data_IF_273344261403
#
_entry.id   IF_273344261403
#
_cell.length_a   1.000
_cell.length_b   1.000
_cell.length_c   1.000
_cell.angle_alpha   90.00
_cell.angle_beta   90.00
_cell.angle_gamma   90.00
#
_symmetry.space_group_name_H-M   'P 1'
#
loop_
_entity.id
_entity.type
_entity.pdbx_description
1 polymer ?
#
# COMPACT_ATOMS: atom_id res chain seq x y z
N UNK A 1 -33.40 -3.08 -29.68
CA UNK A 1 -32.02 -4.06 -29.84
C UNK A 1 -31.85 -1.57 -29.40
N UNK A 2 -31.52 -1.74 -28.29
CA UNK A 2 -30.89 -0.56 -27.52
C UNK A 2 -29.64 -0.49 -26.50
N UNK A 3 -28.75 -0.09 -27.29
CA UNK A 3 -27.41 -0.34 -26.53
C UNK A 3 -27.58 0.02 -25.06
N UNK A 4 -26.52 -0.90 -24.44
CA UNK A 4 -26.05 -0.41 -22.94
C UNK A 4 -25.63 0.37 -22.74
N UNK A 5 -25.58 1.39 -21.79
CA UNK A 5 -24.57 2.38 -21.43
C UNK A 5 -23.87 2.28 -20.32
N UNK A 6 -22.92 1.71 -19.96
CA UNK A 6 -22.60 1.21 -18.80
C UNK A 6 -21.62 1.60 -17.99
N UNK A 7 -21.09 3.18 -18.10
CA UNK A 7 -20.39 4.02 -17.78
C UNK A 7 -20.89 3.89 -15.89
N UNK A 8 -20.61 2.76 -15.33
CA UNK A 8 -20.63 2.16 -13.88
C UNK A 8 -20.09 3.41 -13.04
N UNK A 9 -21.05 4.55 -12.70
CA UNK A 9 -20.57 5.39 -11.33
C UNK A 9 -20.14 4.41 -10.04
N UNK A 10 -19.11 5.34 -8.91
CA UNK A 10 -18.76 4.10 -8.15
C UNK A 10 -19.84 4.00 -6.94
N UNK A 11 -20.15 2.26 -6.58
CA UNK A 11 -21.00 2.48 -5.41
C UNK A 11 -20.41 3.09 -4.42
N UNK A 12 -21.82 2.96 -3.77
CA UNK A 12 -21.80 3.76 -1.99
C UNK A 12 -20.72 2.91 -1.18
N UNK A 13 -20.57 1.73 -1.09
CA UNK A 13 -19.88 1.05 -0.41
C UNK A 13 -18.39 1.16 -0.88
N UNK A 14 -18.11 1.09 -2.24
CA UNK A 14 -16.92 1.51 -2.69
C UNK A 14 -16.40 3.24 -2.07
N UNK A 15 -16.77 4.18 -2.62
CA UNK A 15 -16.87 5.10 -2.02
C UNK A 15 -16.45 5.42 -0.86
N UNK A 16 -16.70 4.68 0.35
CA UNK A 16 -16.36 5.12 1.26
C UNK A 16 -15.96 3.81 2.04
N UNK A 17 -15.12 3.30 1.34
CA UNK A 17 -14.01 2.64 1.27
C UNK A 17 -12.31 3.30 0.66
N UNK A 18 -12.77 4.32 -0.22
CA UNK A 18 -11.72 5.02 -1.02
C UNK A 18 -11.65 6.09 0.26
N UNK A 19 -12.67 6.91 0.83
CA UNK A 19 -12.67 7.86 1.49
C UNK A 19 -11.94 7.13 3.19
N UNK A 20 -12.15 6.06 3.35
CA UNK A 20 -11.64 5.65 4.76
C UNK A 20 -10.06 5.57 4.10
N UNK A 21 -9.71 4.76 3.12
CA UNK A 21 -8.52 4.59 3.15
C UNK A 21 -7.66 5.62 2.82
N UNK A 22 -7.86 6.55 2.05
CA UNK A 22 -7.13 7.82 1.81
C UNK A 22 -7.18 8.57 3.36
N UNK A 23 -8.21 8.76 4.08
CA UNK A 23 -8.22 9.08 5.41
C UNK A 23 -7.01 8.56 6.22
N UNK A 24 -7.29 7.32 6.51
CA UNK A 24 -6.45 6.48 7.35
C UNK A 24 -5.22 6.42 6.85
N UNK A 25 -5.19 6.71 5.76
CA UNK A 25 -3.16 6.82 4.84
C UNK A 25 -2.67 8.12 5.65
N UNK A 26 -3.37 9.28 5.87
CA UNK A 26 -2.59 10.49 5.91
C UNK A 26 -2.66 10.48 7.66
N UNK A 27 -3.76 10.14 8.03
CA UNK A 27 -4.14 10.42 9.82
C UNK A 27 -4.30 9.29 10.93
N UNK A 28 -4.08 8.12 10.19
CA UNK A 28 -3.60 7.15 10.84
C UNK A 28 -4.95 6.85 11.07
N UNK A 29 -5.33 5.30 11.76
CA UNK A 29 -6.52 4.73 12.21
C UNK A 29 -7.22 5.74 13.62
N UNK A 30 -6.70 5.92 14.58
CA UNK A 30 -7.03 6.71 15.52
C UNK A 30 -7.54 7.89 15.32
N UNK A 31 -6.86 8.87 14.35
CA UNK A 31 -7.11 9.95 13.74
C UNK A 31 -8.19 10.36 12.68
N UNK A 32 -8.49 9.35 12.41
CA UNK A 32 -9.90 9.12 11.47
C UNK A 32 -11.19 9.11 11.92
N UNK A 33 -12.38 9.96 11.73
CA UNK A 33 -13.37 9.82 12.71
C UNK A 33 -14.81 9.45 11.50
N UNK A 34 -15.54 8.39 11.82
CA UNK A 34 -16.44 7.73 10.57
C UNK A 34 -17.29 9.01 10.15
N UNK A 35 -17.66 9.72 11.01
CA UNK A 35 -17.94 10.92 10.20
C UNK A 35 -17.09 11.78 9.48
N UNK A 36 -16.19 12.04 9.28
CA UNK A 36 -15.11 12.70 8.59
C UNK A 36 -15.26 11.57 7.14
N UNK A 37 -15.36 10.47 7.06
CA UNK A 37 -15.60 9.23 5.93
C UNK A 37 -16.50 9.61 5.44
N UNK A 38 -18.00 9.39 6.60
CA UNK A 38 -19.19 10.13 5.52
C UNK A 38 -19.02 11.23 4.81
N UNK A 39 -18.33 11.95 5.34
CA UNK A 39 -18.61 13.40 4.61
C UNK A 39 -17.70 13.42 3.34
N UNK A 40 -16.48 13.28 3.33
CA UNK A 40 -15.27 12.45 2.47
C UNK A 40 -15.66 11.67 1.25
N UNK A 41 -16.97 10.67 1.74
CA UNK A 41 -17.39 9.51 1.30
C UNK A 41 -18.54 9.87 -0.07
N UNK A 42 -18.97 11.28 0.28
CA UNK A 42 -20.61 11.94 0.04
C UNK A 42 -21.59 10.85 0.25
N UNK A 43 -21.79 10.23 1.50
CA UNK A 43 -22.75 9.66 1.97
C UNK A 43 -23.21 9.65 3.11
N UNK A 44 -24.45 9.13 3.85
CA UNK A 44 -24.94 9.35 4.92
C UNK A 44 -24.10 8.89 6.14
N UNK A 45 -24.33 9.15 7.74
CA UNK A 45 -23.67 8.28 8.48
C UNK A 45 -24.96 6.82 8.76
N UNK A 46 -25.90 7.06 8.28
CA UNK A 46 -26.69 5.73 8.35
C UNK A 46 -26.07 4.51 6.83
N UNK A 47 -25.63 5.04 5.79
CA UNK A 47 -24.64 4.30 4.64
C UNK A 47 -23.43 3.62 5.53
N UNK A 48 -22.66 4.17 6.09
CA UNK A 48 -21.90 3.56 6.35
C UNK A 48 -22.40 2.71 7.61
N UNK A 49 -22.67 2.83 8.25
CA UNK A 49 -23.36 1.39 9.55
C UNK A 49 -24.32 0.60 8.95
N UNK A 50 -25.00 1.06 7.78
CA UNK A 50 -25.66 -0.06 6.38
C UNK A 50 -24.48 -0.75 5.91
N UNK A 51 -23.33 -0.27 5.38
CA UNK A 51 -22.34 -1.38 4.80
C UNK A 51 -21.33 -2.33 5.71
N UNK A 52 -21.36 -1.01 6.75
CA UNK A 52 -20.26 -1.49 8.35
C UNK A 52 -20.47 -1.31 8.99
N UNK A 53 -21.30 -2.50 9.37
CA UNK A 53 -22.14 -2.46 10.88
C UNK A 53 -20.84 -2.99 11.97
N UNK A 54 -20.05 -3.41 11.45
CA UNK A 54 -18.97 -3.34 12.67
C UNK A 54 -18.10 -1.95 12.99
N UNK A 55 -18.44 -1.05 12.22
CA UNK A 55 -17.99 0.54 12.56
C UNK A 55 -16.14 0.51 12.04
N UNK A 56 -16.02 1.15 12.50
CA UNK A 56 -14.15 1.78 12.41
C UNK A 56 -13.46 0.65 12.04
N UNK A 57 -13.76 -0.59 13.14
CA UNK A 57 -12.83 -1.53 12.79
C UNK A 57 -12.57 -2.53 10.97
N UNK A 58 -14.10 -2.67 10.92
CA UNK A 58 -14.43 -3.06 9.98
C UNK A 58 -14.03 -2.41 8.40
N UNK A 59 -14.33 -0.87 8.55
CA UNK A 59 -13.79 0.49 7.48
C UNK A 59 -12.57 0.10 7.48
N UNK A 60 -11.52 -0.20 9.07
CA UNK A 60 -10.22 0.24 8.84
C UNK A 60 -9.36 -1.07 7.94
N UNK A 61 -10.23 -2.21 8.25
CA UNK A 61 -9.75 -4.13 7.65
C UNK A 61 -10.03 -3.48 5.77
N UNK A 62 -11.19 -2.96 5.52
CA UNK A 62 -11.62 -2.80 4.34
C UNK A 62 -10.58 -1.59 3.60
N UNK A 63 -10.31 -0.70 4.01
CA UNK A 63 -8.92 0.33 3.71
C UNK A 63 -7.74 -0.33 3.66
N UNK A 64 -7.21 -1.34 4.25
CA UNK A 64 -6.37 -2.28 4.53
C UNK A 64 -6.16 -2.72 3.24
N UNK A 65 -7.52 -3.09 3.09
CA UNK A 65 -7.58 -4.67 1.60
C UNK A 65 -7.51 -3.54 0.81
N UNK A 66 -8.05 -2.46 0.40
CA UNK A 66 -7.82 -1.70 -1.00
C UNK A 66 -6.58 -0.55 -1.20
N UNK A 67 -5.70 -0.50 -0.34
CA UNK A 67 -4.71 -0.54 -0.21
C UNK A 67 -3.72 -1.42 -0.27
N UNK A 68 -3.46 -2.29 -0.08
CA UNK A 68 -3.06 -3.86 -0.47
C UNK A 68 -3.03 -3.94 -1.77
N UNK A 69 -4.73 -4.07 -1.94
CA UNK A 69 -4.48 -3.84 -3.58
C UNK A 69 -4.12 -3.01 -4.85
N UNK A 70 -4.22 -1.83 -4.25
CA UNK A 70 -3.94 -0.58 -4.90
C UNK A 70 -1.90 -1.06 -4.82
N UNK A 71 -1.24 -1.08 -4.14
CA UNK A 71 -0.03 -0.81 -3.49
C UNK A 71 0.37 -2.33 -4.78
N UNK A 72 -0.02 -3.92 -4.28
CA UNK A 72 0.16 -4.77 -4.98
C UNK A 72 0.16 -4.53 -6.53
N UNK A 73 -0.97 -4.10 -7.20
CA UNK A 73 -1.24 -4.13 -8.07
C UNK A 73 0.59 -2.88 -8.91
N UNK A 74 0.54 -1.79 -7.91
CA UNK A 74 1.80 -1.06 -8.37
C UNK A 74 2.83 -2.06 -8.09
N UNK A 75 3.17 -2.75 -7.39
CA UNK A 75 4.00 -3.95 -7.13
C UNK A 75 4.41 -4.69 -8.72
N UNK A 76 3.46 -4.97 -9.31
CA UNK A 76 3.29 -6.36 -10.39
C UNK A 76 3.82 -5.32 -11.53
N UNK A 77 3.24 -3.78 -11.66
CA UNK A 77 3.81 -3.52 -12.65
C UNK A 77 4.99 -2.42 -12.96
N UNK A 78 5.72 -2.27 -11.84
CA UNK A 78 7.03 -1.72 -11.81
C UNK A 78 7.69 -2.86 -11.74
N UNK A 79 7.59 -3.68 -11.43
CA UNK A 79 8.71 -4.78 -11.25
C UNK A 79 8.94 -5.70 -12.67
N UNK A 80 7.21 -5.15 -13.18
CA UNK A 80 7.56 -6.26 -14.72
C UNK A 80 8.07 -5.09 -15.57
N UNK A 81 8.32 -4.05 -15.43
CA UNK A 81 8.30 -2.68 -16.75
C UNK A 81 9.71 -3.02 -16.62
N UNK A 82 11.12 -3.31 -16.01
CA UNK A 82 12.38 -3.25 -16.21
C UNK A 82 12.80 -4.88 -16.27
N UNK A 83 13.73 -5.51 -17.34
CA UNK A 83 13.93 -6.98 -17.27
C UNK A 83 14.96 -7.07 -16.15
N UNK A 84 15.53 -6.06 -15.54
CA UNK A 84 16.73 -6.55 -14.70
C UNK A 84 15.64 -6.15 -13.27
N UNK A 85 15.95 -7.62 -12.20
CA UNK A 85 15.56 -7.31 -10.93
C UNK A 85 15.73 -6.26 -9.66
N UNK A 86 17.10 -5.86 -10.64
CA UNK A 86 17.60 -5.02 -9.23
C UNK A 86 16.98 -3.54 -9.97
N UNK A 87 17.53 -3.31 -11.22
CA UNK A 87 16.97 -1.75 -11.64
C UNK A 87 15.15 -1.94 -11.12
N UNK A 88 14.51 -2.87 -11.49
CA UNK A 88 13.33 -3.07 -11.10
C UNK A 88 12.62 -2.75 -9.85
N UNK A 89 13.66 -3.29 -8.75
CA UNK A 89 13.47 -2.81 -7.53
C UNK A 89 14.07 -1.00 -7.38
N UNK A 90 14.65 -0.70 -7.57
CA UNK A 90 15.25 0.80 -7.87
C UNK A 90 14.16 2.05 -8.38
N UNK A 91 13.33 1.29 -9.19
CA UNK A 91 12.47 1.95 -10.29
C UNK A 91 11.45 2.08 -9.13
N UNK A 92 10.65 1.00 -8.93
CA UNK A 92 9.69 1.30 -7.07
C UNK A 92 9.94 2.00 -6.27
N UNK A 93 11.17 2.15 -5.93
CA UNK A 93 11.52 3.15 -5.29
C UNK A 93 11.52 5.06 -6.01
N UNK A 94 11.97 4.95 -6.68
CA UNK A 94 11.91 6.08 -7.58
C UNK A 94 10.30 6.38 -7.85
N UNK A 95 9.47 5.59 -8.20
CA UNK A 95 8.17 6.32 -8.72
C UNK A 95 7.52 6.23 -6.86
N UNK A 96 7.99 5.49 -5.83
CA UNK A 96 7.19 6.12 -4.86
C UNK A 96 8.06 7.17 -4.26
N UNK A 97 9.02 7.46 -4.45
CA UNK A 97 9.63 9.19 -4.02
C UNK A 97 8.76 10.31 -4.76
N UNK A 98 8.44 9.99 -6.24
CA UNK A 98 7.58 10.64 -7.07
C UNK A 98 6.44 10.61 -6.62
N UNK A 99 5.78 10.10 -5.70
CA UNK A 99 4.39 9.41 -5.50
C UNK A 99 4.22 10.29 -4.16
N UNK A 100 4.85 10.52 -3.15
CA UNK A 100 5.43 11.07 -2.10
C UNK A 100 5.36 13.39 -2.01
N UNK A 101 6.23 13.13 -2.92
CA UNK A 101 6.75 14.05 -3.86
C UNK A 101 5.63 15.53 -4.45
N UNK A 102 4.85 14.51 -5.24
CA UNK A 102 2.99 14.78 -5.72
C UNK A 102 2.46 14.95 -4.66
N UNK A 103 2.30 14.59 -3.63
CA UNK A 103 1.28 14.42 -2.49
C UNK A 103 1.45 15.42 -1.28
N UNK A 104 2.69 16.26 -1.51
CA UNK A 104 3.53 16.85 -0.59
C UNK A 104 3.61 16.09 0.41
N UNK A 105 3.95 15.31 0.48
CA UNK A 105 4.47 14.00 1.79
C UNK A 105 3.39 14.22 1.97
N UNK A 106 2.14 13.60 1.67
CA UNK A 106 1.27 13.30 2.87
C UNK A 106 0.62 12.15 2.91
N UNK A 107 0.76 11.32 1.94
CA UNK A 107 0.28 9.90 0.98
C UNK A 107 1.53 8.59 1.51
N UNK A 108 1.65 8.72 2.76
CA UNK A 108 2.35 7.40 2.81
C UNK A 108 1.49 5.88 2.61
N UNK A 109 2.78 4.99 3.15
CA UNK A 109 1.59 3.67 2.78
C UNK A 109 0.62 3.30 3.97
N UNK A 110 -0.40 2.88 3.04
CA UNK A 110 -1.84 3.32 3.15
C UNK A 110 -2.03 2.10 4.45
N UNK A 111 -1.67 0.66 4.38
CA UNK A 111 -1.53 -0.45 5.43
C UNK A 111 -0.75 -0.08 6.32
N UNK A 112 0.46 0.25 6.46
CA UNK A 112 1.67 0.78 7.40
C UNK A 112 0.53 2.03 8.53
N UNK A 113 0.32 3.00 7.46
CA UNK A 113 -0.25 4.06 8.63
C UNK A 113 -1.69 3.68 9.08
N UNK A 114 -2.42 2.80 8.69
CA UNK A 114 -3.49 2.45 9.30
C UNK A 114 -3.43 1.45 10.55
N UNK A 115 -2.02 0.31 10.32
CA UNK A 115 -1.91 -0.39 11.25
C UNK A 115 -1.05 -0.18 12.26
N UNK A 116 -0.40 0.88 12.19
CA UNK A 116 0.78 1.36 13.25
C UNK A 116 0.21 2.07 14.30
N UNK A 117 0.11 1.56 15.43
CA UNK A 117 -0.64 2.13 16.71
C UNK A 117 -1.62 1.46 17.04
N UNK A 118 -2.27 1.09 15.82
CA UNK A 118 -3.71 0.16 16.10
C UNK A 118 -3.61 -1.60 16.36
N UNK A 119 -2.67 -1.93 15.84
CA UNK A 119 -2.33 -3.23 15.38
C UNK A 119 -2.56 -4.22 16.85
N UNK A 120 -1.95 -3.85 18.16
CA UNK A 120 -1.92 -4.20 19.51
C UNK A 120 -3.42 -4.23 19.88
N UNK A 121 -4.54 -3.25 19.43
CA UNK A 121 -5.55 -2.83 20.27
C UNK A 121 -6.61 -3.56 19.28
N UNK A 122 -6.26 -4.04 18.00
CA UNK A 122 -7.66 -4.61 17.10
C UNK A 122 -6.84 -5.60 16.44
N UNK A 123 -6.63 -6.94 16.74
CA UNK A 123 -6.21 -8.25 15.92
C UNK A 123 -6.85 -8.22 14.47
N UNK A 124 -8.26 -7.94 13.78
CA UNK A 124 -8.55 -7.91 12.71
C UNK A 124 -7.69 -6.86 11.78
N UNK A 125 -6.89 -5.72 12.00
CA UNK A 125 -6.80 -4.93 11.53
C UNK A 125 -5.05 -5.17 11.77
N UNK A 126 -4.46 -6.27 12.52
CA UNK A 126 -3.02 -7.13 12.26
C UNK A 126 -2.67 -7.64 11.36
N UNK A 127 -4.12 -8.68 11.28
CA UNK A 127 -3.87 -9.54 10.37
C UNK A 127 -4.30 -9.28 8.85
N UNK A 128 -5.31 -8.22 8.61
CA UNK A 128 -5.11 -7.73 7.42
C UNK A 128 -4.09 -7.07 6.92
N UNK A 129 -3.47 -6.34 8.30
CA UNK A 129 -1.87 -6.00 7.48
C UNK A 129 -0.97 -7.06 7.42
N UNK A 130 -0.67 -7.89 7.68
CA UNK A 130 0.39 -9.22 8.00
C UNK A 130 -0.21 -10.09 6.75
N UNK A 131 -1.58 -9.90 6.27
CA UNK A 131 -2.04 -10.46 4.63
C UNK A 131 -1.19 -9.64 3.66
N UNK A 132 -1.22 -8.17 4.28
CA UNK A 132 -1.08 -7.60 2.60
C UNK A 132 0.44 -7.43 2.75
N UNK A 133 1.77 -7.25 3.64
CA UNK A 133 2.82 -7.75 4.01
C UNK A 133 3.31 -9.35 3.16
N UNK A 134 2.44 -10.25 3.27
CA UNK A 134 2.94 -11.21 2.84
C UNK A 134 2.74 -11.55 1.43
N UNK A 135 1.47 -10.75 0.83
CA UNK A 135 1.15 -10.42 -0.31
C UNK A 135 2.10 -10.04 -1.65
N UNK A 136 2.52 -8.88 -0.63
CA UNK A 136 3.43 -8.18 -1.20
C UNK A 136 4.78 -8.51 -1.27
N UNK A 137 5.57 -9.53 0.01
CA UNK A 137 6.69 -9.93 -0.43
C UNK A 137 6.23 -11.39 -1.46
N UNK A 138 5.50 -12.01 -1.58
CA UNK A 138 5.15 -12.51 -2.49
C UNK A 138 4.91 -11.99 -3.81
N UNK A 139 4.93 -11.11 -4.15
CA UNK A 139 5.19 -10.75 -5.64
C UNK A 139 6.43 -10.16 -6.31
N UNK A 140 7.27 -9.90 -5.09
CA UNK A 140 8.77 -9.39 -4.97
C UNK A 140 9.75 -10.85 -5.12
N UNK A 141 9.37 -11.61 -4.46
CA UNK A 141 9.71 -13.13 -4.22
C UNK A 141 9.44 -13.64 -5.75
N UNK A 142 8.45 -13.86 -6.24
CA UNK A 142 7.91 -14.40 -7.38
C UNK A 142 9.06 -13.82 -8.95
N UNK A 143 9.03 -12.17 -8.72
CA UNK A 143 9.81 -11.70 -9.73
C UNK A 143 11.44 -11.91 -9.45
N UNK A 144 11.74 -12.09 -8.16
CA UNK A 144 13.49 -12.35 -8.15
C UNK A 144 13.76 -14.01 -8.56
N UNK A 145 12.60 -14.95 -8.27
CA UNK A 145 12.36 -15.86 -9.07
C UNK A 145 12.71 -16.44 -10.69
N UNK A 146 11.73 -15.68 -11.20
CA UNK A 146 11.65 -15.40 -12.35
C UNK A 146 12.62 -15.09 -13.26
N UNK A 147 13.96 -14.82 -12.35
CA UNK A 147 14.79 -13.81 -12.87
C UNK A 147 16.34 -14.95 -12.39
N UNK A 148 15.71 -15.75 -12.00
CA UNK A 148 16.85 -17.06 -11.70
C UNK A 148 17.63 -17.34 -10.24
N UNK A 149 16.89 -16.37 -9.29
CA UNK A 149 17.31 -16.80 -7.82
C UNK A 149 16.22 -17.87 -7.51
N UNK A 150 17.51 -18.96 -6.53
CA UNK A 150 16.84 -19.66 -5.30
C UNK A 150 15.89 -19.54 -5.04
N UNK A 151 14.59 -19.83 -4.71
CA UNK A 151 13.21 -19.89 -3.96
C UNK A 151 13.60 -19.24 -2.60
N UNK A 152 14.96 -19.75 -2.02
CA UNK A 152 15.28 -19.39 -0.51
C UNK A 152 15.85 -18.06 -0.59
N UNK A 153 16.11 -17.93 -1.49
CA UNK A 153 17.27 -16.27 -1.21
C UNK A 153 16.26 -15.11 -2.26
N UNK A 154 15.04 -15.69 -2.88
CA UNK A 154 14.03 -14.71 -3.27
C UNK A 154 13.15 -14.38 -2.05
N UNK A 155 12.63 -15.71 -1.43
CA UNK A 155 11.97 -14.98 -0.05
C UNK A 155 12.67 -14.50 0.80
N UNK A 156 13.85 -14.29 1.10
CA UNK A 156 14.84 -13.76 2.06
C UNK A 156 14.73 -12.02 1.50
N UNK A 157 15.33 -11.72 0.60
CA UNK A 157 15.38 -10.60 -0.39
C UNK A 157 14.04 -9.98 -0.49
N UNK A 158 13.04 -10.69 -0.78
CA UNK A 158 11.69 -10.18 -1.10
C UNK A 158 11.54 -9.64 0.30
N UNK A 159 11.95 -10.09 1.77
CA UNK A 159 10.92 -9.79 3.07
C UNK A 159 12.42 -8.46 3.15
N UNK A 160 13.24 -8.14 3.06
CA UNK A 160 14.19 -7.02 3.29
C UNK A 160 13.81 -6.08 2.01
N UNK A 161 13.66 -6.08 0.21
CA UNK A 161 12.92 -5.17 -0.14
C UNK A 161 11.60 -4.35 0.20
N UNK A 162 10.34 -4.81 0.52
CA UNK A 162 9.32 -4.52 1.28
C UNK A 162 9.57 -4.05 2.53
N UNK A 163 10.41 -4.77 3.51
CA UNK A 163 10.60 -3.72 5.11
C UNK A 163 11.34 -2.64 4.45
N UNK A 164 12.56 -2.73 3.72
CA UNK A 164 13.44 -1.43 3.09
C UNK A 164 12.76 -0.34 2.66
N UNK A 165 11.96 -0.97 1.62
CA UNK A 165 10.88 0.48 0.97
C UNK A 165 9.73 0.97 2.01
N UNK A 166 9.12 0.16 2.83
CA UNK A 166 7.90 0.87 3.91
C UNK A 166 9.06 1.67 4.63
N UNK A 167 10.29 1.53 5.24
CA UNK A 167 10.98 2.23 6.36
C UNK A 167 11.35 3.57 5.48
N UNK A 168 11.45 3.11 4.66
CA UNK A 168 12.26 4.64 3.25
C UNK A 168 11.09 5.22 3.37
N UNK A 169 9.89 4.99 2.64
CA UNK A 169 8.98 6.21 2.68
C UNK A 169 8.39 6.49 3.92
N UNK A 170 8.65 5.94 4.81
CA UNK A 170 8.15 6.90 6.53
C UNK A 170 9.54 7.31 6.61
N UNK A 171 10.52 7.45 6.09
CA UNK A 171 11.77 8.13 6.77
C UNK A 171 11.79 9.48 5.15
N UNK A 172 11.23 9.16 4.39
CA UNK A 172 11.11 9.92 3.65
C UNK A 172 9.63 11.15 3.40
N UNK A 173 8.94 10.52 4.20
CA UNK A 173 7.44 11.40 4.56
C UNK A 173 7.92 12.32 5.63
N UNK A 174 8.81 12.07 6.66
CA UNK A 174 9.00 12.47 7.93
C UNK A 174 10.22 13.86 7.62
N UNK A 175 11.31 13.05 6.53
CA UNK A 175 12.08 14.28 6.28
C UNK A 175 11.90 15.38 5.06
N UNK A 176 11.24 15.17 4.50
CA UNK A 176 10.44 15.40 3.30
C UNK A 176 11.27 15.37 2.09
N UNK A 177 11.57 14.62 1.55
CA UNK A 177 12.89 14.21 0.93
C UNK A 177 12.74 13.01 -0.09
N UNK A 178 12.89 13.02 -0.85
CA UNK A 178 13.34 11.56 -2.16
C UNK A 178 14.52 11.03 -1.65
N UNK A 179 15.80 11.55 -1.11
CA UNK A 179 16.76 11.03 -0.70
C UNK A 179 16.73 9.33 0.26
N UNK A 180 15.66 8.82 1.29
CA UNK A 180 15.59 8.17 1.85
C UNK A 180 15.09 6.86 0.94
N UNK A 181 14.57 7.18 -0.04
CA UNK A 181 13.69 6.11 -1.04
C UNK A 181 15.07 6.34 -2.05
N UNK A 182 15.43 7.09 -2.76
CA UNK A 182 16.47 7.05 -3.39
C UNK A 182 18.00 5.97 -3.26
N UNK A 183 18.12 6.23 -1.99
CA UNK A 183 19.21 5.97 -1.76
C UNK A 183 19.03 4.20 -1.14
N UNK A 184 17.71 4.20 -0.30
CA UNK A 184 17.31 2.33 -0.39
C UNK A 184 17.17 1.76 -1.59
N UNK A 185 16.66 2.41 -2.24
CA UNK A 185 16.37 1.56 -3.99
C UNK A 185 17.95 1.05 -4.42
N UNK A 186 18.64 2.42 -4.53
CA UNK A 186 19.88 2.12 -5.37
C UNK A 186 21.07 0.96 -4.35
N UNK A 187 21.06 1.16 -3.02
CA UNK A 187 21.04 -0.14 -2.09
C UNK A 187 20.77 -1.58 -2.22
N UNK A 188 18.91 -1.47 -2.29
CA UNK A 188 18.70 -2.97 -2.59
C UNK A 188 19.15 -3.46 -4.11
N UNK A 189 19.12 -2.05 -5.36
CA UNK A 189 19.65 -2.68 -6.44
C UNK A 189 21.03 -3.87 -6.00
N UNK A 190 21.72 -2.72 -5.63
CA UNK A 190 23.95 -3.62 -5.14
C UNK A 190 23.44 -5.00 -4.67
N UNK A 191 22.22 -5.14 -3.62
CA UNK A 191 21.90 -6.38 -2.98
C UNK A 191 21.40 -7.45 -3.70
N UNK A 192 20.55 -7.37 -4.60
CA UNK A 192 19.96 -8.22 -5.48
C UNK A 192 21.08 -8.59 -6.59
N UNK A 193 21.63 -7.61 -6.89
CA UNK A 193 22.66 -7.67 -7.91
C UNK A 193 23.92 -9.01 -7.50
N UNK A 194 23.97 -8.86 -6.23
CA UNK A 194 25.42 -9.64 -5.82
C UNK A 194 24.84 -11.01 -5.52
N UNK A 195 23.37 -11.80 -5.52
CA UNK A 195 23.32 -12.82 -5.88
C UNK A 195 23.21 -13.31 -7.24
N UNK A 196 23.71 -12.87 -8.12
CA UNK A 196 23.78 -13.08 -9.57
C UNK A 196 24.88 -13.31 -10.01
#
# INVERSE_FOLDING_TARGET
MSTADGSGATGTRERIVLAASRLMQRQGYDGTGIKQISTEAGATFGSVYHFFPGGKRELAVAAIRHGDQEFGDFLREELDRVDDPAEAVAACARTLAAGLRASDWTDGCPVTATALGSATRAPEIQQAAAAAFERWRGLVAERLRRSGLPDADARELAATVVSALEGAEFAAQVSRSEEPLLTTGRQLARLISSYR
#
